data_IF_248857298956
#
_entry.id   IF_248857298956
#
_cell.length_a   1.000
_cell.length_b   1.000
_cell.length_c   1.000
_cell.angle_alpha   90.00
_cell.angle_beta   90.00
_cell.angle_gamma   90.00
#
_symmetry.space_group_name_H-M   'P 1'
#
loop_
_entity.id
_entity.type
_entity.pdbx_description
1 polymer ?
#
# COMPACT_ATOMS: atom_id res chain seq x y z
N UNK A 1 13.41 10.87 -6.26
CA UNK A 1 14.08 9.98 -6.13
C UNK A 1 13.08 8.95 -5.04
N UNK A 2 12.73 7.59 -6.02
CA UNK A 2 11.18 6.61 -4.89
C UNK A 2 11.77 6.62 -3.84
N UNK A 3 11.01 6.33 -2.71
CA UNK A 3 11.13 6.25 -1.33
C UNK A 3 11.49 4.23 -1.60
N UNK A 4 12.74 4.03 -0.99
CA UNK A 4 13.32 2.66 -0.66
C UNK A 4 11.90 1.45 -0.50
N UNK A 5 11.29 1.88 0.16
CA UNK A 5 10.20 1.11 0.64
C UNK A 5 9.26 1.22 -0.01
N UNK A 6 9.21 2.25 -1.20
CA UNK A 6 7.85 1.58 -2.08
C UNK A 6 8.41 0.77 -3.22
N UNK A 7 9.67 1.11 -3.34
CA UNK A 7 10.08 0.46 -4.81
C UNK A 7 10.06 -1.20 -4.02
N UNK A 8 10.98 -1.57 -2.76
CA UNK A 8 10.57 -2.98 -2.58
C UNK A 8 8.93 -3.69 -2.06
N UNK A 9 8.10 -2.59 -1.76
CA UNK A 9 6.54 -3.33 -2.03
C UNK A 9 6.35 -3.56 -3.12
N UNK A 10 7.14 -2.90 -4.22
CA UNK A 10 6.25 -3.12 -5.64
C UNK A 10 6.85 -4.39 -6.27
N UNK A 11 8.30 -4.42 -6.15
CA UNK A 11 9.26 -5.76 -6.05
C UNK A 11 8.94 -7.23 -5.86
N UNK A 12 8.13 -6.86 -3.90
CA UNK A 12 7.92 -8.24 -3.85
C UNK A 12 6.63 -8.39 -3.98
N UNK A 13 5.35 -7.60 -4.35
CA UNK A 13 4.28 -8.01 -4.83
C UNK A 13 4.12 -8.35 -6.67
N UNK A 14 5.54 -8.09 -7.37
CA UNK A 14 5.74 -8.57 -7.90
C UNK A 14 6.20 -9.85 -8.56
N UNK A 15 6.81 -10.18 -7.13
CA UNK A 15 7.81 -11.40 -7.19
C UNK A 15 6.47 -12.36 -6.74
N UNK A 16 5.76 -12.29 -5.85
CA UNK A 16 4.38 -12.90 -5.76
C UNK A 16 3.20 -12.94 -6.53
N UNK A 17 3.43 -12.73 -7.62
CA UNK A 17 2.40 -12.68 -8.97
C UNK A 17 0.63 -11.77 -8.36
N UNK A 18 0.06 -11.78 -9.03
CA UNK A 18 -1.02 -10.96 -9.09
C UNK A 18 -1.98 -11.73 -7.97
N UNK A 19 -3.32 -10.64 -7.22
CA UNK A 19 -4.07 -11.17 -6.56
C UNK A 19 -3.29 -11.62 -4.71
N UNK A 20 -1.90 -11.86 -4.93
CA UNK A 20 -0.93 -11.79 -3.80
C UNK A 20 -0.91 -10.22 -2.37
N UNK A 21 -0.56 -11.03 -1.44
CA UNK A 21 -0.43 -9.92 -0.77
C UNK A 21 0.25 -10.10 0.34
N UNK A 22 0.97 -9.14 0.76
CA UNK A 22 1.93 -9.35 1.76
C UNK A 22 2.19 -8.48 2.42
N UNK A 23 2.87 -8.73 4.00
CA UNK A 23 3.19 -8.36 5.12
C UNK A 23 3.94 -7.03 5.35
N UNK A 24 3.75 -6.12 5.87
CA UNK A 24 4.56 -4.68 6.21
C UNK A 24 5.98 -5.49 7.12
N UNK A 25 5.65 -6.03 7.48
CA UNK A 25 6.80 -6.56 8.15
C UNK A 25 7.96 -7.24 7.42
N UNK A 26 7.43 -7.75 6.26
CA UNK A 26 8.62 -8.62 5.31
C UNK A 26 8.95 -7.53 4.07
N UNK A 27 8.75 -6.46 3.89
CA UNK A 27 8.78 -5.57 3.36
C UNK A 27 10.52 -4.50 4.50
N UNK A 28 9.70 -4.44 5.65
CA UNK A 28 10.93 -3.96 6.35
C UNK A 28 12.49 -4.78 6.61
N UNK A 29 11.88 -5.75 6.46
CA UNK A 29 12.89 -7.43 6.55
C UNK A 29 13.80 -7.03 5.20
N UNK A 30 13.50 -6.63 4.17
CA UNK A 30 13.89 -6.26 2.88
C UNK A 30 14.88 -5.30 2.58
N UNK A 31 14.28 -4.49 3.13
CA UNK A 31 14.38 -3.15 3.62
C UNK A 31 16.16 -3.06 4.69
N UNK A 32 15.60 -3.48 5.84
CA UNK A 32 16.71 -3.25 6.78
C UNK A 32 16.40 -4.85 7.68
N UNK A 33 16.94 -5.53 7.59
CA UNK A 33 16.47 -6.48 8.33
C UNK A 33 16.97 -6.86 9.75
N UNK A 34 18.05 -5.91 10.51
CA UNK A 34 18.54 -5.97 11.76
C UNK A 34 17.30 -4.82 12.30
N UNK A 35 17.22 -3.80 11.84
CA UNK A 35 16.48 -3.04 12.28
C UNK A 35 14.68 -2.95 11.72
N UNK A 36 14.32 -3.81 11.33
CA UNK A 36 13.01 -3.97 10.56
C UNK A 36 11.85 -3.43 11.57
N UNK A 37 11.54 -3.78 12.80
CA UNK A 37 10.99 -3.11 13.56
C UNK A 37 10.79 -1.61 13.78
N UNK A 38 12.00 -0.94 13.35
CA UNK A 38 11.72 0.36 13.28
C UNK A 38 11.53 1.14 12.31
N UNK A 39 11.54 -0.01 10.87
CA UNK A 39 11.01 0.31 9.48
C UNK A 39 9.52 0.07 9.47
N UNK A 40 8.55 -0.42 10.16
CA UNK A 40 7.43 -0.81 9.96
C UNK A 40 6.45 0.69 10.83
N UNK A 41 6.64 1.48 11.40
CA UNK A 41 5.67 2.48 11.16
C UNK A 41 6.41 3.78 9.75
N UNK A 42 7.20 3.63 9.32
CA UNK A 42 7.80 4.20 8.01
C UNK A 42 7.26 3.44 6.77
N UNK A 43 7.03 1.89 6.60
CA UNK A 43 6.36 1.80 5.53
C UNK A 43 5.15 1.18 5.52
N UNK A 44 4.52 1.55 6.97
CA UNK A 44 3.14 1.58 7.18
C UNK A 44 2.56 3.05 6.54
N UNK A 45 3.48 4.56 6.54
CA UNK A 45 2.79 5.78 6.50
C UNK A 45 3.75 5.86 4.66
N UNK A 46 4.46 4.94 4.39
CA UNK A 46 4.75 4.74 2.73
C UNK A 46 3.53 3.83 2.03
N UNK A 47 2.56 2.93 2.29
CA UNK A 47 1.59 2.43 2.01
C UNK A 47 0.69 2.80 2.23
N UNK A 48 0.01 3.79 3.33
CA UNK A 48 -1.26 4.39 3.65
C UNK A 48 -0.84 5.67 2.50
N UNK A 49 0.18 6.43 2.00
CA UNK A 49 0.31 7.47 0.70
C UNK A 49 0.02 6.98 -0.73
N UNK A 50 0.70 5.60 -0.95
CA UNK A 50 -0.03 4.54 -2.01
C UNK A 50 -1.37 4.06 -2.09
N UNK A 51 -1.71 4.06 -1.03
CA UNK A 51 -3.35 3.30 -0.80
C UNK A 51 -4.29 4.77 -0.93
N UNK A 52 -3.94 5.77 -0.27
CA UNK A 52 -4.76 7.44 -0.77
C UNK A 52 -4.29 7.44 -2.34
N UNK A 53 -3.12 7.42 -3.16
CA UNK A 53 -2.75 7.59 -4.37
C UNK A 53 -3.70 6.30 -5.06
N UNK A 54 -4.34 5.80 -4.68
CA UNK A 54 -4.52 4.30 -5.89
C UNK A 54 -3.93 3.54 -5.90
N UNK A 55 -2.55 3.42 -5.83
CA UNK A 55 -1.75 2.37 -6.12
C UNK A 55 -1.24 1.26 -5.42
N UNK A 56 -2.37 0.97 -4.30
CA UNK A 56 -1.95 0.18 -3.46
C UNK A 56 -3.16 -0.12 -2.40
N UNK A 57 -3.61 -1.54 -2.42
CA UNK A 57 -4.67 -1.94 -1.68
C UNK A 57 -4.37 -2.61 0.22
N UNK A 58 -4.51 -1.95 0.78
CA UNK A 58 -4.24 -2.60 2.11
C UNK A 58 -5.75 -3.66 2.74
N UNK A 59 -5.69 -4.63 3.23
CA UNK A 59 -7.07 -5.72 3.86
C UNK A 59 -6.58 -6.24 5.08
N UNK A 60 -7.47 -6.30 5.80
CA UNK A 60 -7.23 -6.72 7.06
C UNK A 60 -8.57 -8.16 7.04
N UNK A 61 -8.19 -9.44 6.97
CA UNK A 61 -8.97 -10.32 7.34
C UNK A 61 -9.90 -10.36 5.55
N UNK A 62 -9.06 -10.07 4.34
CA UNK A 62 -10.36 -9.95 3.30
C UNK A 62 -10.60 -8.51 2.96
N UNK A 63 -10.69 -8.09 4.35
CA UNK A 63 -11.87 -6.83 3.84
C UNK A 63 -10.86 -5.88 3.54
N UNK A 64 -11.41 -4.61 3.08
CA UNK A 64 -10.31 -3.34 2.93
C UNK A 64 -10.42 -2.81 3.69
N UNK A 65 -9.17 -2.15 4.55
CA UNK A 65 -9.17 -1.17 5.95
C UNK A 65 -9.34 -0.23 5.80
N UNK A 66 -9.83 0.90 6.54
CA UNK A 66 -9.84 2.22 6.31
C UNK A 66 -8.04 3.07 6.37
N UNK A 67 -7.92 4.46 5.79
CA UNK A 67 -7.14 5.08 6.81
C UNK A 67 -6.54 5.39 7.73
N UNK A 68 -8.10 5.40 8.04
CA UNK A 68 -7.80 6.01 9.61
C UNK A 68 -7.39 4.65 10.58
N UNK A 69 -7.56 3.91 10.24
CA UNK A 69 -7.87 2.58 11.41
C UNK A 69 -6.88 1.55 11.35
N UNK A 70 -5.53 1.96 10.71
CA UNK A 70 -4.83 1.14 10.54
C UNK A 70 -3.92 0.44 11.83
N UNK A 71 -4.72 -0.66 12.42
CA UNK A 71 -3.96 -1.42 13.68
C UNK A 71 -3.84 -2.92 13.46
N UNK A 72 -2.53 -3.48 13.55
CA UNK A 72 -2.54 -4.84 13.91
C UNK A 72 -2.25 -5.45 12.58
N UNK A 73 -2.55 -6.89 12.36
CA UNK A 73 -2.05 -7.49 11.17
C UNK A 73 -2.61 -6.91 9.78
N UNK A 74 -2.08 -6.63 9.21
CA UNK A 74 -2.67 -6.24 7.93
C UNK A 74 -1.99 -6.71 6.73
N UNK A 75 -2.66 -6.67 5.31
CA UNK A 75 -1.83 -7.41 3.95
C UNK A 75 -1.66 -6.36 3.40
N UNK A 76 -0.53 -5.84 2.59
CA UNK A 76 -0.88 -5.17 1.49
C UNK A 76 -0.63 -5.91 0.02
N UNK A 77 -1.86 -5.61 -0.81
CA UNK A 77 -1.86 -5.70 -2.18
C UNK A 77 -1.66 -5.06 -3.29
N UNK A 78 -1.76 -5.58 -4.38
CA UNK A 78 -1.57 -5.16 -5.64
C UNK A 78 -3.54 -4.72 -5.98
N UNK A 79 -3.73 -3.25 -5.90
CA UNK A 79 -4.74 -3.32 -6.39
C UNK A 79 -5.53 -4.29 -8.26
N UNK A 80 -6.44 -4.39 -8.24
CA UNK A 80 -6.36 -4.72 -9.85
C UNK A 80 -6.54 -3.93 -10.64
N UNK A 81 -6.51 -4.19 -11.73
CA UNK A 81 -6.74 -2.99 -12.77
C UNK A 81 -8.39 -2.31 -13.07
N UNK A 82 -8.95 -3.24 -12.53
CA UNK A 82 -10.47 -2.37 -12.76
C UNK A 82 -10.67 -1.78 -10.84
N UNK A 83 -9.90 -2.28 -10.46
CA UNK A 83 -9.99 -1.75 -8.80
C UNK A 83 -9.20 -0.22 -8.61
N UNK A 84 -7.90 -0.15 -9.43
CA UNK A 84 -7.17 0.93 -9.64
C UNK A 84 -8.19 1.73 -10.17
N UNK A 85 -8.67 1.64 -11.78
CA UNK A 85 -8.96 2.14 -12.45
C UNK A 85 -10.35 3.06 -12.06
N UNK A 86 -11.52 2.21 -10.82
CA UNK A 86 -12.12 2.88 -10.01
C UNK A 86 -11.55 3.75 -9.31
N UNK A 87 -10.37 3.58 -8.49
CA UNK A 87 -9.98 4.96 -7.07
C UNK A 87 -9.50 5.72 -8.55
N UNK A 88 -8.84 5.70 -9.78
CA UNK A 88 -8.48 7.04 -10.42
C UNK A 88 -9.78 7.68 -10.93
N UNK A 89 -10.39 7.06 -11.42
CA UNK A 89 -11.71 7.53 -11.37
C UNK A 89 -12.76 8.11 -10.48
N UNK A 90 -12.72 7.95 -9.40
CA UNK A 90 -13.01 8.43 -8.41
C UNK A 90 -12.61 9.72 -7.86
N UNK A 91 -11.43 10.30 -8.15
CA UNK A 91 -10.53 10.77 -7.37
C UNK A 91 -10.79 12.09 -8.77
N UNK A 92 -10.59 11.89 -9.82
CA UNK A 92 -11.38 12.24 -11.59
C UNK A 92 -12.55 13.14 -11.22
N UNK A 93 -13.37 12.40 -10.97
CA UNK A 93 -14.66 12.79 -10.81
C UNK A 93 -14.74 13.45 -9.41
N UNK A 94 -14.16 14.34 -8.67
CA UNK A 94 -13.86 15.44 -8.01
C UNK A 94 -14.26 16.61 -8.46
N UNK A 95 -15.41 17.27 -9.26
CA UNK A 95 -15.22 18.12 -9.72
C UNK A 95 -14.16 19.31 -9.08
N UNK A 96 -13.30 20.12 -10.07
CA UNK A 96 -12.59 21.36 -9.39
C UNK A 96 -13.93 22.43 -9.58
N UNK A 97 -14.24 22.54 -8.10
CA UNK A 97 -15.23 23.53 -7.66
C UNK A 97 -14.86 24.54 -6.53
N UNK A 98 -13.96 25.36 -6.82
CA UNK A 98 -13.53 26.42 -6.41
C UNK A 98 -12.45 27.25 -6.98
N UNK A 99 -13.28 28.50 -8.21
CA UNK A 99 -13.41 29.55 -7.91
C UNK A 99 -12.35 30.58 -7.74
#
# INVERSE_FOLDING_TARGET
>A
MSDPIEETIYEKLAALGPGKSIEPADVAKAVQPEQWQRMLPRVRTTALGLMRQGRLMITKKGKPVDPSSFKGVIRLRLPTAEEAQQLIEARTAAPDDAD
#
